data_IF_421286511994
#
_entry.id   IF_421286511994
#
_cell.length_a   1.000
_cell.length_b   1.000
_cell.length_c   1.000
_cell.angle_alpha   90.00
_cell.angle_beta   90.00
_cell.angle_gamma   90.00
#
_symmetry.space_group_name_H-M   'P 1'
#
loop_
_entity.id
_entity.type
_entity.pdbx_description
1 polymer ?
#
# COMPACT_ATOMS: atom_id res chain seq x y z
N UNK A 1 6.71 13.92 -0.94
CA UNK A 1 6.30 12.26 -1.07
C UNK A 1 8.14 12.16 -1.50
N UNK A 2 8.96 12.63 -1.18
CA UNK A 2 10.54 12.42 -1.58
C UNK A 2 10.60 10.78 -0.60
N UNK A 3 10.29 10.42 0.13
CA UNK A 3 10.65 10.04 1.09
C UNK A 3 10.54 7.98 0.26
N UNK A 4 9.15 8.01 -0.14
CA UNK A 4 8.76 7.05 -0.75
C UNK A 4 9.55 6.31 -1.90
N UNK A 5 10.24 6.96 -2.49
CA UNK A 5 11.38 6.41 -3.43
C UNK A 5 12.64 6.11 -2.33
N UNK A 6 13.16 6.85 -1.54
CA UNK A 6 14.19 6.12 -0.84
C UNK A 6 14.09 5.17 -0.13
N UNK A 7 12.84 4.72 0.35
CA UNK A 7 12.55 3.87 1.36
C UNK A 7 12.70 2.64 0.46
N UNK A 8 12.37 2.36 -0.76
CA UNK A 8 13.15 0.82 -1.67
C UNK A 8 14.47 1.50 -2.03
N UNK A 9 14.59 1.89 -2.19
CA UNK A 9 16.34 2.24 -2.75
C UNK A 9 17.22 1.62 -1.44
N UNK A 10 16.91 2.20 -0.47
CA UNK A 10 18.08 1.52 0.49
C UNK A 10 18.24 0.19 0.53
N UNK A 11 17.02 -0.95 0.45
CA UNK A 11 16.70 -2.46 0.69
C UNK A 11 17.89 -3.29 0.09
N UNK A 12 18.08 -2.49 -1.52
CA UNK A 12 19.54 -3.48 -1.93
C UNK A 12 20.72 -3.33 -1.06
N UNK A 13 20.96 -1.89 -0.64
CA UNK A 13 21.80 -1.40 -0.18
C UNK A 13 22.17 -2.46 1.08
N UNK A 14 20.76 -2.66 1.93
CA UNK A 14 21.27 -3.26 3.46
C UNK A 14 20.81 -4.38 3.39
N UNK A 15 19.51 -5.15 2.16
CA UNK A 15 19.61 -7.07 2.46
C UNK A 15 20.29 -7.19 1.30
N UNK A 16 20.38 -9.04 1.56
CA UNK A 16 21.06 -9.72 0.65
C UNK A 16 20.09 -10.28 -0.96
N UNK A 17 20.11 -9.88 -1.99
CA UNK A 17 19.18 -10.90 -2.82
C UNK A 17 18.12 -11.89 -2.40
N UNK A 18 18.27 -12.90 -1.53
CA UNK A 18 17.46 -13.75 -0.94
C UNK A 18 16.49 -13.07 0.26
N UNK A 19 17.13 -12.08 0.61
CA UNK A 19 15.89 -11.22 1.53
C UNK A 19 14.88 -9.96 1.34
N UNK A 20 15.28 -9.79 0.01
CA UNK A 20 14.67 -8.55 -0.78
C UNK A 20 13.28 -8.95 -0.57
N UNK A 21 12.64 -10.52 -1.17
CA UNK A 21 11.23 -10.57 -1.31
C UNK A 21 10.90 -10.05 0.42
N UNK A 22 11.62 -10.22 1.53
CA UNK A 22 10.76 -10.77 2.33
C UNK A 22 10.77 -9.00 3.14
N UNK A 23 11.90 -8.41 2.75
CA UNK A 23 12.26 -7.13 2.88
C UNK A 23 10.97 -6.20 2.18
N UNK A 24 10.86 -6.52 1.21
CA UNK A 24 9.54 -5.61 0.36
C UNK A 24 8.49 -5.94 0.92
N UNK A 25 8.19 -6.85 1.33
CA UNK A 25 6.99 -7.62 2.37
C UNK A 25 6.52 -6.89 3.54
N UNK A 26 7.89 -6.77 4.45
CA UNK A 26 7.57 -6.09 5.78
C UNK A 26 7.50 -4.89 5.51
N UNK A 27 8.14 -3.52 4.61
CA UNK A 27 8.10 -2.75 3.96
C UNK A 27 6.18 -2.20 3.93
N UNK A 28 5.43 -3.19 2.78
CA UNK A 28 4.53 -3.09 2.33
C UNK A 28 3.65 -3.21 3.42
N UNK A 29 3.75 -4.43 4.67
CA UNK A 29 2.94 -4.36 5.78
C UNK A 29 2.90 -3.32 6.60
N UNK A 30 4.29 -2.69 6.92
CA UNK A 30 4.22 -1.51 7.20
C UNK A 30 3.34 -0.19 7.30
N UNK A 31 3.44 -0.48 5.71
CA UNK A 31 3.44 1.03 5.09
C UNK A 31 1.60 0.81 5.07
N UNK A 32 1.30 -0.32 5.13
CA UNK A 32 -0.18 -0.82 5.35
C UNK A 32 -0.69 -0.41 6.65
N UNK A 33 -0.53 -0.99 8.02
CA UNK A 33 -0.24 -0.80 9.15
C UNK A 33 0.15 0.70 9.33
N UNK A 34 0.76 1.79 9.01
CA UNK A 34 0.64 2.98 9.15
C UNK A 34 -0.12 3.57 8.81
N UNK A 35 -0.61 3.64 7.40
CA UNK A 35 -2.51 3.83 6.83
C UNK A 35 -3.70 3.70 7.81
N UNK A 36 -3.58 2.84 8.07
CA UNK A 36 -4.62 2.15 9.04
C UNK A 36 -4.62 2.59 10.23
N UNK A 37 -3.08 3.32 11.32
CA UNK A 37 -3.47 3.62 12.26
C UNK A 37 -3.06 5.07 11.92
N UNK A 38 -2.77 5.46 10.95
CA UNK A 38 -2.59 7.48 11.04
C UNK A 38 -4.34 7.19 10.85
N UNK A 39 -5.98 6.58 9.78
CA UNK A 39 -6.87 7.10 9.50
C UNK A 39 -7.86 6.92 11.02
N UNK A 40 -7.27 5.74 11.44
CA UNK A 40 -7.90 5.71 13.25
C UNK A 40 -7.73 6.83 13.72
N UNK A 41 -6.38 7.23 14.35
CA UNK A 41 -5.77 8.46 15.14
C UNK A 41 -6.24 9.46 14.77
N UNK A 42 -6.28 10.09 13.38
CA UNK A 42 -6.92 11.10 12.54
C UNK A 42 -8.63 11.38 12.96
N UNK A 43 -9.19 10.44 13.05
CA UNK A 43 -10.63 10.26 13.36
C UNK A 43 -10.83 10.34 14.63
N UNK A 44 -9.87 9.67 15.44
CA UNK A 44 -9.91 10.22 17.26
C UNK A 44 -9.65 11.63 17.31
N UNK A 45 -8.79 12.10 16.70
CA UNK A 45 -8.51 13.38 17.40
C UNK A 45 -9.76 14.52 17.09
N UNK A 46 -10.39 14.12 15.51
CA UNK A 46 -10.98 15.09 15.41
C UNK A 46 -12.21 14.72 16.41
N UNK A 47 -12.80 13.66 17.01
CA UNK A 47 -13.99 13.39 17.59
C UNK A 47 -13.42 13.75 18.95
N UNK A 48 -12.22 14.24 19.42
CA UNK A 48 -11.98 13.80 21.50
C UNK A 48 -11.58 15.47 21.21
N UNK A 49 -11.11 16.29 20.33
CA UNK A 49 -10.69 17.47 19.95
C UNK A 49 -11.69 18.42 19.48
N UNK A 50 -12.88 17.89 18.77
CA UNK A 50 -14.00 18.85 18.45
C UNK A 50 -13.85 20.02 17.64
N UNK A 51 -14.24 21.43 17.79
CA UNK A 51 -14.11 22.60 17.19
C UNK A 51 -11.97 22.57 17.31
N UNK A 52 -11.49 21.97 17.93
CA UNK A 52 -9.94 21.91 17.94
C UNK A 52 -9.24 20.99 17.18
N UNK A 53 -9.87 19.98 16.31
CA UNK A 53 -9.12 19.27 15.32
C UNK A 53 -8.38 19.33 14.56
N UNK A 54 -8.86 20.48 13.69
CA UNK A 54 -7.65 20.84 13.22
C UNK A 54 -6.28 21.33 13.77
N UNK A 55 -6.54 22.18 14.47
CA UNK A 55 -4.48 22.77 15.37
C UNK A 55 -4.50 21.28 15.67
N UNK A 56 -5.20 20.53 16.78
CA UNK A 56 -4.77 18.88 17.44
C UNK A 56 -3.90 18.19 16.23
N UNK A 57 -4.99 18.19 15.35
CA UNK A 57 -4.35 17.26 13.77
C UNK A 57 -3.25 17.61 13.30
N UNK A 58 -2.88 19.21 13.17
CA UNK A 58 -1.54 19.55 12.59
C UNK A 58 -0.16 19.50 13.79
N UNK A 59 -0.91 19.84 15.07
CA UNK A 59 0.36 19.04 16.03
C UNK A 59 0.46 17.80 15.75
N UNK A 60 0.41 16.49 15.91
CA UNK A 60 0.50 15.11 15.76
C UNK A 60 0.48 14.62 14.28
N UNK A 61 0.61 16.01 13.51
CA UNK A 61 1.08 15.49 12.00
C UNK A 61 3.01 16.12 12.44
N UNK A 62 3.70 17.26 13.17
CA UNK A 62 4.80 17.68 13.37
C UNK A 62 5.00 17.12 14.13
N UNK A 63 5.27 16.16 15.43
CA UNK A 63 5.21 15.49 16.58
C UNK A 63 5.69 14.40 15.61
N UNK A 64 4.52 13.63 14.74
CA UNK A 64 5.37 12.51 13.80
C UNK A 64 6.30 12.84 12.92
N UNK A 65 6.36 13.84 12.44
CA UNK A 65 7.47 14.41 11.48
C UNK A 65 8.70 14.38 12.19
N UNK A 66 8.75 15.21 13.77
CA UNK A 66 9.99 15.55 14.37
C UNK A 66 10.32 13.47 14.64
N UNK A 67 9.06 13.00 15.09
CA UNK A 67 9.93 11.74 15.87
C UNK A 67 10.24 10.60 14.88
N UNK A 68 9.95 10.63 13.47
CA UNK A 68 10.46 10.52 12.01
C UNK A 68 11.76 11.13 11.58
N UNK A 69 12.14 12.15 11.75
CA UNK A 69 13.49 13.11 12.03
C UNK A 69 14.43 12.26 12.70
N UNK A 70 13.95 12.06 13.97
CA UNK A 70 14.68 11.02 15.02
C UNK A 70 15.12 9.89 14.74
N UNK A 71 13.91 8.87 14.39
CA UNK A 71 14.06 7.45 13.56
C UNK A 71 15.15 7.62 12.46
N UNK A 72 15.31 8.41 11.19
CA UNK A 72 15.88 8.26 10.58
C UNK A 72 17.18 8.67 10.95
N UNK A 73 17.77 8.95 11.68
CA UNK A 73 19.44 8.92 12.14
C UNK A 73 19.94 7.66 12.74
N UNK A 74 18.65 6.75 12.87
CA UNK A 74 19.19 5.39 13.39
C UNK A 74 19.46 4.65 12.45
N UNK A 75 19.45 4.71 10.68
CA UNK A 75 19.57 4.25 9.76
C UNK A 75 20.96 4.37 9.71
N UNK A 76 21.44 2.98 9.24
CA UNK A 76 23.13 2.93 9.15
C UNK A 76 23.49 4.28 7.78
N UNK A 77 24.71 4.49 7.94
CA UNK A 77 25.12 6.06 7.10
C UNK A 77 25.91 4.57 5.61
N UNK A 78 25.82 4.57 4.53
CA UNK A 78 25.44 3.98 3.41
C UNK A 78 26.27 5.15 2.65
N UNK A 79 27.52 4.24 1.83
CA UNK A 79 28.29 4.59 1.06
C UNK A 79 27.93 5.73 -0.47
N UNK A 80 28.15 6.36 -0.98
CA UNK A 80 26.83 7.11 -2.19
C UNK A 80 27.42 6.29 -2.96
N UNK A 81 25.84 5.62 -3.48
CA UNK A 81 25.74 4.75 -4.77
C UNK A 81 26.38 5.40 -5.98
N UNK A 82 26.58 6.55 -6.31
CA UNK A 82 26.64 7.30 -7.49
C UNK A 82 27.40 9.13 -7.15
N UNK A 83 28.89 9.01 -6.29
CA UNK A 83 29.46 9.89 -5.81
C UNK A 83 29.63 11.32 -6.52
N UNK A 84 29.24 11.19 -7.78
CA UNK A 84 30.45 12.18 -8.20
C UNK A 84 28.70 12.76 -9.38
N UNK A 85 27.21 12.06 -8.86
CA UNK A 85 26.10 12.66 -9.51
C UNK A 85 25.76 14.30 -9.28
N UNK A 86 25.58 15.10 -10.24
CA UNK A 86 25.40 16.44 -10.37
C UNK A 86 24.31 16.55 -10.35
N UNK A 87 23.72 16.63 -9.27
CA UNK A 87 22.27 17.56 -9.15
C UNK A 87 22.18 18.42 -10.26
N UNK A 88 20.82 18.06 -11.33
CA UNK A 88 20.47 18.97 -12.02
C UNK A 88 19.27 19.79 -11.44
N UNK A 89 18.91 21.00 -11.78
CA UNK A 89 17.71 21.48 -11.16
C UNK A 89 16.63 21.15 -11.92
N UNK A 90 16.58 21.58 -13.32
CA UNK A 90 15.93 21.23 -14.17
C UNK A 90 15.63 19.27 -14.15
N UNK A 91 14.29 19.10 -13.92
CA UNK A 91 13.79 17.77 -13.74
C UNK A 91 13.38 17.05 -15.28
N UNK A 92 13.82 17.52 -15.94
CA UNK A 92 12.63 17.17 -16.87
C UNK A 92 14.20 15.52 -17.63
N UNK A 93 14.80 16.66 -17.95
CA UNK A 93 16.08 15.68 -18.41
C UNK A 93 16.52 14.05 -17.72
N UNK A 94 16.22 15.08 -16.62
CA UNK A 94 16.58 13.46 -15.08
C UNK A 94 15.75 12.41 -15.50
N UNK A 95 13.86 13.11 -15.55
CA UNK A 95 13.22 12.17 -15.43
C UNK A 95 13.26 11.04 -16.74
N UNK A 96 13.29 11.94 -18.12
CA UNK A 96 13.97 11.69 -19.16
C UNK A 96 14.74 10.16 -19.60
N UNK A 97 15.74 10.56 -18.47
CA UNK A 97 17.36 9.56 -18.74
C UNK A 97 16.92 8.15 -17.40
N UNK A 98 16.05 8.60 -16.76
CA UNK A 98 15.43 7.22 -15.65
C UNK A 98 14.44 6.11 -16.71
N UNK A 99 13.30 7.45 -17.44
CA UNK A 99 12.59 6.26 -18.21
C UNK A 99 13.25 5.84 -18.92
N UNK A 100 14.06 6.28 -19.84
CA UNK A 100 14.98 5.98 -20.86
C UNK A 100 15.60 4.13 -19.74
N UNK A 101 16.55 4.35 -19.41
CA UNK A 101 16.92 3.54 -18.50
C UNK A 101 16.11 2.28 -17.89
N UNK A 102 14.91 2.71 -17.63
CA UNK A 102 14.18 1.92 -17.32
C UNK A 102 13.52 1.01 -18.07
N UNK A 103 13.01 1.61 -19.68
CA UNK A 103 12.71 1.03 -20.96
C UNK A 103 13.41 0.08 -21.59
N UNK A 104 14.76 0.17 -20.83
CA UNK A 104 15.88 -0.91 -21.85
C UNK A 104 16.13 -1.54 -20.96
N UNK A 105 15.56 -2.84 -20.30
CA UNK A 105 15.36 -4.09 -19.80
C UNK A 105 13.57 -4.33 -19.88
N UNK A 106 13.69 -5.43 -21.14
CA UNK A 106 11.95 -5.38 -20.95
C UNK A 106 10.99 -6.29 -19.77
N UNK A 107 11.69 -7.00 -18.72
CA UNK A 107 11.23 -7.20 -17.56
C UNK A 107 11.64 -5.78 -16.56
N UNK A 108 12.51 -5.04 -16.38
CA UNK A 108 11.91 -3.95 -15.15
C UNK A 108 11.10 -2.84 -15.98
N UNK A 109 11.10 -2.23 -16.88
CA UNK A 109 9.80 -1.70 -18.11
C UNK A 109 8.40 -2.57 -17.32
N UNK A 110 8.38 -4.02 -17.62
CA UNK A 110 7.04 -4.78 -17.39
C UNK A 110 6.46 -4.35 -15.81
N UNK A 111 7.73 -4.69 -15.11
CA UNK A 111 7.86 -4.52 -13.85
C UNK A 111 7.14 -2.78 -13.00
N UNK A 112 7.36 -2.26 -13.55
CA UNK A 112 7.51 -0.83 -13.58
C UNK A 112 5.66 -0.83 -13.83
N UNK A 113 5.85 -1.18 -14.71
CA UNK A 113 4.15 -1.02 -15.47
C UNK A 113 3.15 -1.53 -14.59
N UNK A 114 3.32 -2.87 -13.97
CA UNK A 114 2.74 -3.47 -12.60
C UNK A 114 2.81 -2.55 -11.18
N UNK A 115 4.07 -2.27 -11.35
CA UNK A 115 3.62 -1.67 -10.20
C UNK A 115 2.88 -0.38 -10.18
N UNK A 116 3.04 0.44 -11.41
CA UNK A 116 2.39 2.02 -11.71
C UNK A 116 0.71 1.50 -11.64
N UNK A 117 0.08 0.12 -12.51
CA UNK A 117 -1.20 -0.10 -11.92
C UNK A 117 -1.84 -0.63 -10.46
N UNK A 118 -0.59 -1.14 -9.99
CA UNK A 118 -0.68 -1.37 -8.59
C UNK A 118 -1.22 0.20 -7.58
N UNK A 119 -0.62 1.09 -7.59
CA UNK A 119 -0.45 2.69 -7.34
C UNK A 119 -1.96 2.98 -7.80
N UNK A 120 -2.00 2.66 -9.33
CA UNK A 120 -3.78 3.33 -9.76
C UNK A 120 -4.51 2.47 -9.25
N UNK A 121 -4.57 1.07 -9.37
CA UNK A 121 -5.51 0.48 -8.30
C UNK A 121 -5.97 0.67 -6.86
N UNK A 122 -4.97 0.84 -6.40
CA UNK A 122 -4.88 1.48 -4.64
C UNK A 122 -5.63 2.70 -4.54
N UNK A 123 -5.14 3.84 -5.08
CA UNK A 123 -5.95 4.53 -5.59
C UNK A 123 -7.55 4.87 -5.71
N UNK A 124 -7.55 4.19 -6.83
CA UNK A 124 -8.87 4.13 -7.59
C UNK A 124 -9.91 3.21 -6.21
N UNK A 125 -9.49 2.50 -5.69
CA UNK A 125 -10.26 1.51 -4.51
C UNK A 125 -10.30 2.43 -3.43
N UNK A 126 -9.30 3.35 -2.85
CA UNK A 126 -9.05 4.23 -1.38
C UNK A 126 -10.26 4.66 -2.03
N UNK A 127 -10.62 5.41 -2.69
CA UNK A 127 -11.50 6.62 -3.22
C UNK A 127 -12.40 6.52 -3.55
N UNK A 128 -12.73 5.14 -3.89
CA UNK A 128 -14.27 4.50 -4.26
C UNK A 128 -14.79 3.94 -3.24
N UNK A 129 -14.16 3.52 -1.41
CA UNK A 129 -14.62 2.88 -0.50
C UNK A 129 -15.33 3.62 0.56
N UNK A 130 -15.51 5.32 0.46
CA UNK A 130 -16.05 6.13 1.05
C UNK A 130 -17.58 5.91 0.88
N UNK A 131 -17.33 5.93 -0.65
CA UNK A 131 -19.22 5.74 -1.52
C UNK A 131 -19.63 4.36 -1.27
N UNK A 132 -18.60 3.15 -1.67
CA UNK A 132 -19.03 2.16 -0.97
C UNK A 132 -19.60 1.53 0.16
N UNK A 133 -19.07 2.18 0.90
CA UNK A 133 -19.33 1.78 2.34
C UNK A 133 -20.73 2.72 2.70
N UNK A 134 -20.83 4.03 2.40
CA UNK A 134 -22.20 4.38 2.62
C UNK A 134 -23.56 3.86 1.45
N UNK A 135 -23.06 3.20 0.26
CA UNK A 135 -24.31 3.26 -0.79
C UNK A 135 -24.54 1.43 -0.52
N UNK A 136 -23.21 0.73 -0.17
CA UNK A 136 -23.77 -0.74 -0.29
C UNK A 136 -23.17 -1.61 0.96
N UNK A 137 -22.26 -0.59 1.80
CA UNK A 137 -22.72 -1.73 3.49
C UNK A 137 -23.68 -0.51 4.35
N UNK A 138 -24.23 0.44 3.82
CA UNK A 138 -25.60 1.27 4.94
C UNK A 138 -24.85 1.96 5.68
N UNK A 139 -23.68 2.32 5.43
CA UNK A 139 -22.76 2.78 6.72
C UNK A 139 -24.03 4.68 6.43
N UNK A 140 -23.89 5.36 7.93
CA UNK A 140 -24.37 6.41 7.47
C UNK A 140 -23.33 7.73 7.18
N UNK A 141 -24.02 8.25 6.49
CA UNK A 141 -23.13 9.81 5.61
C UNK A 141 -21.94 10.44 6.62
N UNK A 142 -22.60 10.62 8.15
CA UNK A 142 -22.05 11.20 8.46
C UNK A 142 -20.84 10.84 9.62
N UNK A 143 -20.49 9.58 9.61
CA UNK A 143 -19.64 8.25 9.89
C UNK A 143 -18.96 7.96 8.99
N UNK A 144 -17.35 7.58 9.14
CA UNK A 144 -16.73 7.23 8.87
C UNK A 144 -15.94 5.54 9.04
N UNK A 145 -16.79 4.75 10.16
CA UNK A 145 -16.68 4.07 10.78
C UNK A 145 -16.68 2.59 10.12
N UNK A 146 -17.84 2.50 8.69
CA UNK A 146 -17.52 1.12 7.86
C UNK A 146 -16.77 1.36 6.84
N UNK A 147 -16.33 2.37 6.28
CA UNK A 147 -15.09 2.66 4.99
C UNK A 147 -14.37 2.27 6.25
N UNK A 148 -13.58 2.68 6.74
CA UNK A 148 -12.16 2.59 7.79
C UNK A 148 -12.41 1.04 8.67
N UNK A 149 -13.49 0.62 8.80
CA UNK A 149 -13.35 -1.06 8.69
C UNK A 149 -12.88 -2.05 7.39
N UNK A 150 -13.48 -1.26 6.70
CA UNK A 150 -13.59 -1.87 5.24
C UNK A 150 -11.92 -1.47 4.75
N UNK A 151 -11.39 -0.39 4.84
CA UNK A 151 -9.91 -0.20 4.83
C UNK A 151 -8.71 -1.08 5.71
N UNK A 152 -9.35 -1.02 6.97
CA UNK A 152 -8.72 -2.03 7.63
C UNK A 152 -8.59 -3.56 7.23
N UNK A 153 -9.82 -4.30 6.60
CA UNK A 153 -9.59 -5.32 6.10
C UNK A 153 -8.87 -5.15 4.73
N UNK A 154 -8.60 -4.78 4.02
CA UNK A 154 -8.04 -4.34 2.97
C UNK A 154 -6.53 -4.21 2.79
N UNK A 155 -6.21 -3.52 3.88
CA UNK A 155 -4.56 -3.13 4.40
C UNK A 155 -4.20 -4.57 5.24
N UNK A 156 -5.15 -5.37 6.14
CA UNK A 156 -4.53 -6.47 6.67
C UNK A 156 -4.31 -7.36 5.88
N UNK A 157 -5.44 -7.49 5.36
CA UNK A 157 -5.15 -8.51 3.67
C UNK A 157 -3.80 -8.25 2.84
N UNK A 158 -3.47 -6.90 2.88
CA UNK A 158 -2.26 -6.55 2.16
C UNK A 158 -0.89 -7.19 2.36
N UNK A 159 -1.47 -6.67 4.49
CA UNK A 159 0.05 -6.96 4.87
C UNK A 159 0.41 -8.49 5.19
N UNK A 160 -0.72 -9.65 4.99
CA UNK A 160 -0.94 -11.21 5.40
C UNK A 160 0.01 -11.62 3.93
N UNK A 161 -0.62 -10.93 2.74
CA UNK A 161 -0.28 -11.37 1.63
C UNK A 161 0.87 -10.74 1.20
N UNK A 162 1.70 -9.92 1.43
CA UNK A 162 2.84 -9.06 1.72
C UNK A 162 3.97 -10.07 2.24
N UNK A 163 3.53 -10.62 3.58
CA UNK A 163 4.68 -12.02 4.09
C UNK A 163 4.51 -12.69 3.74
N UNK A 164 3.40 -13.53 3.09
CA UNK A 164 3.41 -15.05 2.46
C UNK A 164 4.02 -14.80 1.18
N UNK A 165 4.08 -13.91 0.46
CA UNK A 165 4.92 -13.91 -0.52
C UNK A 165 6.24 -14.19 -0.39
N UNK A 166 6.70 -14.04 0.72
CA UNK A 166 8.36 -14.66 0.96
C UNK A 166 8.26 -16.00 0.96
N UNK A 167 7.35 -16.60 1.99
CA UNK A 167 7.34 -17.94 2.18
C UNK A 167 6.45 -18.72 0.95
N UNK A 168 5.94 -18.25 0.00
CA UNK A 168 5.67 -18.86 -1.14
C UNK A 168 6.35 -18.90 -2.75
N UNK A 169 8.00 -17.52 -2.30
CA UNK A 169 8.60 -17.42 -3.15
C UNK A 169 10.03 -18.33 -2.78
N UNK A 170 9.61 -18.90 -1.66
CA UNK A 170 11.27 -20.18 -1.62
C UNK A 170 12.24 -18.90 -1.51
N UNK A 171 11.82 -17.71 -1.02
CA UNK A 171 13.16 -16.59 -0.93
C UNK A 171 14.03 -16.32 -1.90
N UNK A 172 12.73 -16.65 -2.91
CA UNK A 172 13.49 -15.93 -4.27
C UNK A 172 12.74 -15.01 -5.29
N UNK A 173 13.01 -14.10 -6.07
CA UNK A 173 12.38 -13.41 -6.80
C UNK A 173 11.70 -14.27 -7.47
N UNK A 174 10.54 -14.36 -7.54
CA UNK A 174 9.49 -15.55 -8.23
C UNK A 174 8.17 -14.53 -8.69
N UNK A 175 8.64 -14.05 -10.08
CA UNK A 175 7.82 -13.35 -11.08
C UNK A 175 5.91 -14.53 -11.31
N UNK A 176 6.18 -15.19 -11.21
CA UNK A 176 4.88 -16.56 -11.20
C UNK A 176 3.54 -16.61 -10.17
N UNK A 177 4.34 -15.64 -8.99
CA UNK A 177 3.10 -15.19 -8.41
C UNK A 177 2.02 -13.81 -8.59
N UNK A 178 2.80 -13.07 -9.74
CA UNK A 178 2.42 -11.80 -10.38
C UNK A 178 0.95 -11.93 -10.77
N UNK A 179 1.27 -12.90 -11.80
CA UNK A 179 -0.57 -13.46 -11.98
C UNK A 179 -1.61 -14.05 -11.20
N UNK A 180 -0.82 -14.75 -10.06
CA UNK A 180 -1.64 -15.31 -9.14
C UNK A 180 -2.13 -14.88 -8.57
N UNK A 181 -1.18 -13.53 -8.26
CA UNK A 181 -1.97 -11.86 -7.50
C UNK A 181 -3.00 -11.41 -8.09
N UNK A 182 -2.45 -11.18 -9.39
CA UNK A 182 -3.49 -10.22 -10.29
C UNK A 182 -5.08 -11.16 -10.88
N UNK A 183 -5.00 -12.74 -10.97
CA UNK A 183 -6.50 -13.26 -10.72
C UNK A 183 -6.86 -13.39 -9.76
N UNK A 184 -6.43 -13.55 -8.52
CA UNK A 184 -6.97 -13.41 -6.79
C UNK A 184 -7.56 -11.59 -7.02
N UNK A 185 -6.80 -10.97 -6.76
CA UNK A 185 -7.58 -9.62 -7.03
C UNK A 185 -8.56 -9.40 -7.65
N UNK A 186 -8.89 -10.05 -9.16
CA UNK A 186 -9.90 -9.95 -10.10
C UNK A 186 -11.47 -10.69 -9.77
N UNK A 187 -10.84 -12.20 -9.18
CA UNK A 187 -11.94 -12.95 -8.37
C UNK A 187 -12.96 -12.26 -7.39
N UNK A 188 -12.03 -11.63 -6.83
CA UNK A 188 -12.66 -11.41 -5.53
C UNK A 188 -13.36 -9.73 -5.41
N UNK A 189 -12.85 -9.28 -6.28
CA UNK A 189 -13.50 -7.70 -7.19
C UNK A 189 -14.83 -8.22 -8.03
N UNK A 190 -14.68 -9.24 -8.62
CA UNK A 190 -15.67 -10.02 -9.24
C UNK A 190 -17.11 -10.03 -8.37
N UNK A 191 -16.39 -11.35 -7.40
CA UNK A 191 -17.16 -11.27 -6.28
C UNK A 191 -17.75 -10.41 -5.55
N UNK A 192 -17.23 -9.35 -4.31
CA UNK A 192 -17.62 -8.23 -4.21
C UNK A 192 -18.84 -7.54 -4.88
N UNK A 193 -18.24 -7.48 -6.74
CA UNK A 193 -19.47 -6.98 -7.38
C UNK A 193 -21.10 -7.73 -6.93
N UNK A 194 -20.77 -8.97 -6.90
CA UNK A 194 -22.21 -10.05 -7.40
C UNK A 194 -22.54 -9.83 -5.85
N UNK A 195 -22.21 -9.60 -4.80
CA UNK A 195 -22.48 -10.01 -3.28
C UNK A 195 -23.40 -8.42 -3.04
N UNK A 196 -23.50 -7.45 -3.86
CA UNK A 196 -24.45 -6.45 -3.76
C UNK A 196 -25.63 -6.93 -3.33
N UNK A 197 -26.75 -7.61 -4.02
CA UNK A 197 -27.81 -7.71 -3.90
C UNK A 197 -28.22 -8.69 -2.58
N UNK A 198 -27.50 -9.09 -1.68
CA UNK A 198 -27.66 -9.79 -0.28
C UNK A 198 -27.65 -8.48 0.58
N UNK A 199 -27.48 -7.30 0.40
CA UNK A 199 -27.44 -6.02 1.33
C UNK A 199 -28.24 -5.10 1.15
N UNK A 200 -29.40 -5.22 1.47
CA UNK A 200 -30.48 -4.41 1.45
C UNK A 200 -29.58 -2.87 1.81
N UNK A 201 -29.78 -1.85 1.27
CA UNK A 201 -29.34 -0.32 1.85
C UNK A 201 -30.04 0.03 2.92
N UNK A 202 -29.88 -0.45 4.29
CA UNK A 202 -30.47 0.30 5.32
C UNK A 202 -29.40 1.41 5.89
N UNK A 203 -29.61 2.26 5.36
CA UNK A 203 -28.77 3.62 5.74
C UNK A 203 -28.83 3.48 7.64
N UNK A 204 -27.78 3.96 7.55
CA UNK A 204 -27.21 4.33 9.13
C UNK A 204 -26.82 3.28 9.89
N UNK A 205 -26.66 2.30 9.33
CA UNK A 205 -25.63 1.11 10.30
C UNK A 205 -24.42 1.70 11.12
N UNK A 206 -24.57 1.09 12.20
CA UNK A 206 -22.97 0.96 13.23
C UNK A 206 -22.41 -0.60 12.34
N UNK A 207 -21.16 -0.39 13.29
CA UNK A 207 -20.42 -1.98 12.49
C UNK A 207 -21.13 -2.68 13.55
N UNK A 208 -21.62 -2.99 14.22
CA UNK A 208 -22.13 -4.26 15.13
C UNK A 208 -23.36 -4.96 14.45
N UNK A 209 -24.53 -3.74 13.72
CA UNK A 209 -25.39 -4.10 12.90
C UNK A 209 -25.21 -4.65 11.38
N UNK A 210 -24.04 -3.93 10.94
CA UNK A 210 -23.50 -4.26 9.66
C UNK A 210 -23.05 -5.77 9.44
N UNK A 211 -22.33 -6.25 10.96
CA UNK A 211 -21.92 -7.73 11.13
C UNK A 211 -22.87 -8.73 11.53
N UNK A 212 -23.88 -8.25 11.66
CA UNK A 212 -25.23 -9.20 11.73
C UNK A 212 -25.91 -9.27 10.79
N UNK A 213 -25.40 -8.29 9.55
CA UNK A 213 -25.86 -8.56 8.33
C UNK A 213 -26.66 -9.88 7.42
N UNK A 214 -27.08 -10.77 6.91
CA UNK A 214 -26.75 -11.42 5.84
C UNK A 214 -25.92 -10.88 4.34
N UNK A 215 -24.48 -11.62 4.37
CA UNK A 215 -23.82 -11.25 3.32
C UNK A 215 -22.70 -10.63 3.85
N UNK A 216 -22.36 -9.80 4.91
CA UNK A 216 -21.51 -9.29 5.98
C UNK A 216 -20.18 -10.10 5.50
N UNK A 217 -20.26 -11.41 6.19
CA UNK A 217 -19.49 -12.34 5.82
C UNK A 217 -18.57 -12.60 4.65
N UNK A 218 -19.03 -12.21 3.37
CA UNK A 218 -18.94 -12.57 2.21
C UNK A 218 -18.38 -11.50 1.67
N UNK A 219 -18.83 -10.45 2.33
CA UNK A 219 -17.58 -9.01 1.97
C UNK A 219 -17.00 -8.56 2.59
N UNK A 220 -16.88 -9.24 4.18
CA UNK A 220 -15.45 -9.58 4.44
C UNK A 220 -14.15 -10.31 3.75
N UNK A 221 -14.34 -11.66 3.73
CA UNK A 221 -13.69 -12.66 3.32
C UNK A 221 -13.32 -11.47 1.53
N UNK A 222 -14.00 -11.10 0.87
CA UNK A 222 -13.50 -10.15 -0.63
C UNK A 222 -12.74 -8.96 0.14
N UNK A 223 -13.14 -7.94 0.72
CA UNK A 223 -11.78 -6.99 1.05
C UNK A 223 -10.44 -7.69 1.68
N UNK A 224 -10.59 -8.80 2.27
CA UNK A 224 -9.61 -9.38 2.42
C UNK A 224 -8.65 -10.20 1.83
N UNK A 225 -9.26 -10.51 0.85
CA UNK A 225 -8.98 -11.46 -0.54
C UNK A 225 -8.20 -10.67 -1.37
N UNK A 226 -8.99 -9.27 -1.73
CA UNK A 226 -8.65 -8.27 -2.90
C UNK A 226 -6.98 -7.80 -2.07
N UNK A 227 -6.67 -7.69 -0.88
CA UNK A 227 -5.94 -7.01 0.37
C UNK A 227 -4.50 -8.07 -0.14
N UNK A 228 -5.15 -9.32 0.21
CA UNK A 228 -3.94 -10.22 0.19
C UNK A 228 -3.54 -10.71 -1.12
N UNK A 229 -4.35 -10.69 -2.42
CA UNK A 229 -3.66 -10.83 -3.34
C UNK A 229 -2.81 -9.26 -3.98
N UNK A 230 -3.32 -8.26 -3.47
CA UNK A 230 -2.62 -7.13 -4.00
C UNK A 230 -1.24 -7.20 -3.33
N UNK A 231 -0.87 -7.93 -2.12
CA UNK A 231 0.64 -8.24 -1.74
C UNK A 231 1.05 -9.14 -2.27
N UNK A 232 0.23 -10.11 -2.44
CA UNK A 232 1.11 -11.22 -3.41
C UNK A 232 1.37 -10.45 -4.82
N UNK A 233 0.42 -9.44 -5.80
CA UNK A 233 1.32 -9.15 -6.87
C UNK A 233 1.91 -8.20 -6.19
N UNK A 234 2.32 -6.80 -5.79
CA UNK A 234 3.11 -5.70 -5.83
C UNK A 234 4.49 -6.16 -5.42
N UNK A 235 4.77 -7.35 -4.08
CA UNK A 235 6.44 -7.74 -3.70
C UNK A 235 7.22 -7.73 -5.00
N UNK A 236 6.69 -8.69 -5.94
CA UNK A 236 7.79 -9.64 -6.36
C UNK A 236 7.79 -8.88 -7.30
N UNK A 237 6.96 -7.57 -7.69
CA UNK A 237 7.58 -6.60 -8.84
C UNK A 237 8.84 -5.54 -8.20
N UNK A 238 8.30 -5.05 -6.97
CA UNK A 238 9.48 -4.70 -6.29
C UNK A 238 10.81 -5.24 -6.49
N UNK A 239 10.72 -6.29 -5.39
CA UNK A 239 12.31 -7.31 -5.83
C UNK A 239 12.41 -7.69 -6.85
N UNK A 240 11.69 -7.43 -8.10
CA UNK A 240 12.58 -7.99 -9.58
C UNK A 240 13.14 -6.46 -10.00
N UNK A 241 12.72 -5.03 -9.49
CA UNK A 241 13.23 -3.88 -10.02
C UNK A 241 14.22 -4.19 -9.10
N UNK A 242 14.84 -4.46 -8.13
CA UNK A 242 15.29 -3.76 -7.14
C UNK A 242 16.58 -4.59 -7.67
N UNK A 243 16.21 -6.43 -7.90
CA UNK A 243 17.38 -7.37 -8.36
C UNK A 243 17.98 -6.87 -9.49
N UNK A 244 17.58 -6.32 -10.59
CA UNK A 244 17.54 -6.12 -11.98
C UNK A 244 18.28 -4.52 -11.87
N UNK A 245 18.11 -3.66 -11.24
CA UNK A 245 18.80 -2.13 -11.21
C UNK A 245 19.79 -2.26 -10.33
N UNK A 246 21.46 -1.94 -10.87
CA UNK A 246 22.05 -1.24 -10.51
C UNK A 246 22.35 -0.37 -9.25
N UNK A 247 22.82 -0.34 -8.22
CA UNK A 247 23.06 0.60 -6.83
C UNK A 247 23.22 2.04 -7.48
N UNK A 248 23.95 1.90 -8.67
CA UNK A 248 24.29 3.74 -8.92
C UNK A 248 22.98 4.59 -9.45
N UNK A 249 21.70 3.72 -10.05
CA UNK A 249 20.56 3.56 -10.85
C UNK A 249 19.21 3.96 -9.69
N UNK A 250 19.16 3.46 -9.21
CA UNK A 250 18.27 3.11 -7.67
C UNK A 250 17.93 4.35 -7.17
N UNK A 251 19.25 5.70 -7.20
CA UNK A 251 18.77 6.64 -6.63
C UNK A 251 17.76 7.87 -7.36
#
# INVERSE_FOLDING_TARGET
TLFGPVKYSVLPAILKPEELTGGNGLVEMGTSISILCGMIAGGMIFQVAGAHGPQAAAIAIVLLAVLGNVLSRMIPRMDAGAPDLKVHWNPIPASLAVLRMATQQLAVRNAILGVSWFWFFGTLLTSQLPTYAQLYLGGPADSATLYVFALALFSIGTGVGSLLCEKLSGRTVEIGLVPVGAFGMSAFLLDLYFARPGLAPVGGLDLAQFLRQPGSARLIVDLLGIGLFTGIFVVPLFALIQSRTHASQMA
#
